data_IF_380553029052
#
_entry.id   IF_380553029052
#
_cell.length_a   1.000
_cell.length_b   1.000
_cell.length_c   1.000
_cell.angle_alpha   90.00
_cell.angle_beta   90.00
_cell.angle_gamma   90.00
#
_symmetry.space_group_name_H-M   'P 1'
#
loop_
_entity.id
_entity.type
_entity.pdbx_description
1 polymer ?
#
# COMPACT_ATOMS: atom_id res chain seq x y z
N UNK A 1 -42.32 -21.13 -39.64
CA UNK A 1 -40.89 -20.85 -40.45
C UNK A 1 -40.53 -19.71 -39.15
N UNK A 2 -40.11 -19.96 -38.21
CA UNK A 2 -39.79 -18.99 -37.23
C UNK A 2 -38.62 -18.33 -37.29
N UNK A 3 -38.08 -16.86 -37.20
CA UNK A 3 -37.43 -16.23 -36.99
C UNK A 3 -37.26 -15.93 -35.76
N UNK A 4 -35.47 -16.09 -35.26
CA UNK A 4 -35.34 -16.10 -34.07
C UNK A 4 -35.18 -14.77 -33.51
N UNK A 5 -34.87 -14.38 -32.90
CA UNK A 5 -35.05 -13.47 -31.96
C UNK A 5 -32.55 -13.27 -31.86
N UNK A 6 -32.45 -12.54 -32.02
CA UNK A 6 -30.77 -12.30 -31.83
C UNK A 6 -30.85 -11.85 -30.59
N UNK A 7 -30.30 -12.64 -29.62
CA UNK A 7 -29.68 -12.35 -28.11
C UNK A 7 -28.45 -11.10 -28.02
N UNK A 8 -28.68 -9.89 -27.99
CA UNK A 8 -27.60 -9.32 -27.56
C UNK A 8 -26.68 -10.01 -26.37
N UNK A 9 -25.61 -10.54 -26.79
CA UNK A 9 -24.43 -10.59 -26.28
C UNK A 9 -23.81 -9.12 -25.53
N UNK A 10 -24.01 -9.54 -23.36
CA UNK A 10 -23.64 -8.56 -22.83
C UNK A 10 -22.00 -8.27 -22.99
N UNK A 11 -21.19 -7.88 -23.28
CA UNK A 11 -19.95 -7.47 -23.02
C UNK A 11 -19.58 -7.75 -21.40
N UNK A 12 -19.50 -8.63 -21.21
CA UNK A 12 -18.91 -8.27 -19.58
C UNK A 12 -17.35 -8.35 -19.32
N UNK A 13 -17.53 -6.02 -19.23
CA UNK A 13 -16.53 -5.65 -18.69
C UNK A 13 -15.78 -6.52 -17.36
N UNK A 14 -14.61 -7.15 -17.27
CA UNK A 14 -13.82 -7.13 -16.03
C UNK A 14 -13.91 -6.51 -15.19
N UNK A 15 -14.48 -6.69 -13.77
CA UNK A 15 -14.10 -5.93 -12.83
C UNK A 15 -13.02 -5.81 -12.27
N UNK A 16 -12.72 -4.26 -12.72
CA UNK A 16 -11.83 -3.70 -12.03
C UNK A 16 -11.55 -2.37 -11.78
N UNK A 17 -11.61 -2.06 -10.00
CA UNK A 17 -10.46 -2.25 -9.33
C UNK A 17 -10.81 -2.20 -8.20
N UNK A 18 -10.76 -3.13 -7.20
CA UNK A 18 -10.83 -3.11 -5.84
C UNK A 18 -9.57 -2.23 -5.48
N UNK A 19 -9.98 -1.37 -4.32
CA UNK A 19 -8.94 -1.36 -3.59
C UNK A 19 -8.15 -2.37 -2.82
N UNK A 20 -6.09 -2.25 -2.89
CA UNK A 20 -5.31 -3.12 -2.18
C UNK A 20 -6.20 -3.40 -1.09
N UNK A 21 -6.35 -2.50 -0.32
CA UNK A 21 -6.47 -2.34 0.97
C UNK A 21 -8.09 -2.05 1.08
N UNK A 22 -8.66 -2.89 1.69
CA UNK A 22 -10.93 -2.84 1.48
C UNK A 22 -11.02 -2.51 3.14
N UNK A 23 -12.29 -1.84 2.40
CA UNK A 23 -13.21 -1.52 3.86
C UNK A 23 -13.00 -2.56 4.73
N UNK A 24 -12.87 -4.03 4.84
CA UNK A 24 -13.37 -4.93 5.39
C UNK A 24 -11.82 -5.44 6.30
N UNK A 25 -11.03 -5.35 5.34
CA UNK A 25 -9.47 -5.30 5.79
C UNK A 25 -9.43 -4.22 7.00
N UNK A 26 -9.62 -3.15 6.54
CA UNK A 26 -9.16 -2.16 7.90
C UNK A 26 -9.77 -1.99 8.62
N UNK A 27 -11.46 -2.45 8.66
CA UNK A 27 -12.56 -2.97 10.12
C UNK A 27 -11.61 -3.68 10.63
N UNK A 28 -11.06 -4.80 10.38
CA UNK A 28 -10.34 -6.22 11.11
C UNK A 28 -9.61 -5.67 10.88
N UNK A 29 -8.91 -5.19 10.93
CA UNK A 29 -7.24 -4.64 11.63
C UNK A 29 -7.75 -3.58 12.67
N UNK A 30 -8.59 -2.23 12.70
CA UNK A 30 -9.37 -1.41 13.76
C UNK A 30 -9.99 -2.66 14.87
N UNK A 31 -10.39 -3.70 14.78
CA UNK A 31 -10.70 -4.39 15.96
C UNK A 31 -9.29 -5.06 16.00
N UNK A 32 -8.74 -5.48 15.61
CA UNK A 32 -7.37 -6.46 15.99
C UNK A 32 -7.47 -8.04 15.79
N UNK A 33 -9.07 -8.39 14.96
CA UNK A 33 -9.33 -9.81 14.43
C UNK A 33 -8.75 -9.97 12.80
N UNK A 34 -7.99 -9.24 12.13
CA UNK A 34 -7.44 -9.63 11.03
C UNK A 34 -6.03 -10.45 11.34
N UNK A 35 -5.94 -11.98 11.21
CA UNK A 35 -5.32 -12.67 11.41
C UNK A 35 -4.12 -12.65 9.97
N UNK A 36 -4.53 -12.13 8.96
CA UNK A 36 -3.90 -12.15 8.19
C UNK A 36 -3.47 -10.55 8.02
N UNK A 37 -3.31 -10.43 8.47
CA UNK A 37 -3.19 -8.45 8.42
C UNK A 37 -1.54 -8.13 7.49
N UNK A 38 -1.13 -9.01 7.86
CA UNK A 38 0.30 -8.72 7.15
C UNK A 38 0.62 -9.05 5.32
N UNK A 39 -0.62 -9.46 4.58
CA UNK A 39 -1.00 -9.44 3.43
C UNK A 39 -1.33 -8.18 3.10
N UNK A 40 -2.01 -7.63 3.78
CA UNK A 40 -2.20 -6.14 3.66
C UNK A 40 -1.41 -4.88 3.96
N UNK A 41 -0.31 -5.21 5.14
CA UNK A 41 0.50 -4.37 5.64
C UNK A 41 1.97 -4.72 5.04
N UNK A 42 2.59 -3.71 5.22
CA UNK A 42 4.01 -3.53 4.82
C UNK A 42 3.99 -3.09 3.52
N UNK A 43 5.30 -3.87 2.73
CA UNK A 43 5.26 -3.29 1.37
C UNK A 43 4.85 -5.10 0.39
N UNK A 44 4.02 -4.50 -0.57
CA UNK A 44 3.54 -5.94 -1.43
C UNK A 44 3.48 -5.55 -3.01
N UNK A 45 4.43 -6.44 -3.72
CA UNK A 45 4.62 -6.49 -5.50
C UNK A 45 2.90 -5.80 -5.85
N UNK A 46 2.58 -5.47 -6.45
CA UNK A 46 1.29 -5.76 -7.02
C UNK A 46 0.86 -4.83 -8.23
N UNK A 47 -0.12 -5.15 -9.12
CA UNK A 47 -0.49 -4.58 -10.19
C UNK A 47 -1.59 -3.85 -9.93
N UNK A 48 -1.78 -2.38 -10.14
CA UNK A 48 -2.71 -1.27 -9.87
C UNK A 48 -2.56 -0.36 -11.28
N UNK A 49 -3.89 -0.45 -11.50
CA UNK A 49 -4.21 0.97 -12.58
C UNK A 49 -3.50 0.11 -13.93
N UNK A 50 -3.57 -0.89 -14.10
CA UNK A 50 -1.81 -1.47 -15.40
C UNK A 50 -0.75 -1.24 -15.10
N UNK A 51 0.11 -0.71 -14.09
CA UNK A 51 1.07 -0.17 -13.50
C UNK A 51 1.50 -1.47 -12.45
N UNK A 52 2.92 -2.13 -12.80
CA UNK A 52 3.04 -3.42 -11.55
C UNK A 52 3.92 -2.27 -11.07
N UNK A 53 4.09 -2.69 -9.31
CA UNK A 53 4.95 -1.75 -8.25
C UNK A 53 4.45 -2.09 -7.34
N UNK A 54 5.57 -1.54 -6.01
CA UNK A 54 5.01 -2.12 -4.52
C UNK A 54 4.24 -0.81 -4.03
N UNK A 55 3.16 -1.41 -3.53
CA UNK A 55 2.30 -1.01 -2.35
C UNK A 55 2.57 -1.11 -1.18
N UNK A 56 2.89 0.13 -0.26
CA UNK A 56 3.10 0.64 1.18
C UNK A 56 1.71 0.48 1.82
N UNK A 57 1.97 0.10 3.55
CA UNK A 57 0.94 0.26 3.83
C UNK A 57 1.57 0.21 5.42
N UNK A 58 1.30 1.22 6.46
CA UNK A 58 2.04 1.00 7.15
C UNK A 58 0.89 1.55 8.59
N UNK A 59 0.70 1.04 9.99
CA UNK A 59 -0.46 2.07 11.12
C UNK A 59 0.69 2.75 11.53
N UNK A 60 0.07 4.09 11.72
CA UNK A 60 0.86 4.79 12.45
C UNK A 60 -0.15 6.31 12.75
N UNK A 61 -1.74 5.76 13.17
CA UNK A 61 -2.77 6.79 13.57
C UNK A 61 -1.97 8.40 14.14
N UNK A 62 -1.51 8.48 14.60
CA UNK A 62 -0.59 9.60 15.36
C UNK A 62 0.35 10.20 14.67
N UNK A 63 0.39 10.24 13.67
CA UNK A 63 1.91 10.63 12.39
C UNK A 63 0.87 11.93 11.81
N UNK A 64 1.60 12.76 11.52
CA UNK A 64 1.26 13.81 11.21
C UNK A 64 1.51 13.98 9.92
N UNK A 65 2.27 13.17 9.46
CA UNK A 65 2.59 12.93 8.27
C UNK A 65 3.71 11.57 7.54
N UNK A 66 3.53 10.88 6.51
CA UNK A 66 4.13 9.27 6.63
C UNK A 66 4.99 9.27 5.09
N UNK A 67 6.10 9.20 4.96
CA UNK A 67 6.64 9.51 3.79
C UNK A 67 7.37 8.24 3.80
N UNK A 68 7.69 7.34 1.95
CA UNK A 68 8.75 6.36 2.02
C UNK A 68 9.89 6.92 1.48
N UNK A 69 10.60 6.54 1.86
CA UNK A 69 12.37 6.88 1.45
C UNK A 69 12.81 5.61 0.92
N UNK A 70 13.60 5.33 0.72
CA UNK A 70 14.29 4.29 -0.61
C UNK A 70 15.85 4.37 -1.93
N UNK A 71 16.06 3.79 -2.08
CA UNK A 71 17.55 3.80 -2.85
C UNK A 71 16.56 4.48 -4.55
N UNK A 72 15.48 3.77 -4.99
CA UNK A 72 14.58 4.64 -5.77
C UNK A 72 14.19 5.99 -5.56
N UNK A 73 14.57 7.10 -4.62
CA UNK A 73 14.16 8.77 -4.65
C UNK A 73 15.61 9.52 -3.97
N UNK A 74 16.72 8.37 -3.33
CA UNK A 74 18.26 9.05 -2.99
C UNK A 74 17.80 9.23 -1.81
N UNK A 75 16.92 8.38 -0.97
CA UNK A 75 16.77 8.67 0.49
C UNK A 75 16.41 10.07 0.80
N UNK A 76 15.27 10.62 -0.27
CA UNK A 76 14.75 12.03 0.26
C UNK A 76 13.59 11.99 0.68
N UNK A 77 14.02 12.37 1.80
CA UNK A 77 12.83 11.94 3.22
C UNK A 77 11.34 12.68 3.15
N UNK A 78 11.27 13.53 1.95
CA UNK A 78 9.71 14.18 1.02
C UNK A 78 9.12 14.18 0.16
N UNK A 79 10.15 13.00 -0.27
CA UNK A 79 9.55 12.95 -1.84
C UNK A 79 8.19 12.02 -1.92
N UNK A 80 8.34 11.09 -1.37
CA UNK A 80 6.99 10.12 -1.27
C UNK A 80 5.69 10.31 -0.28
N UNK A 81 5.17 11.21 -0.08
CA UNK A 81 3.74 11.66 0.88
C UNK A 81 2.82 9.81 1.06
N UNK A 82 2.74 9.26 1.45
CA UNK A 82 1.50 8.31 1.99
C UNK A 82 -0.26 9.03 2.69
N UNK A 83 -0.15 8.29 2.01
CA UNK A 83 -2.02 9.12 2.22
C UNK A 83 -2.73 8.24 3.55
N UNK A 84 -3.44 8.95 4.54
CA UNK A 84 -3.82 8.52 5.52
C UNK A 84 -5.44 7.74 5.10
N UNK A 85 -5.98 7.01 5.86
CA UNK A 85 -6.97 6.79 5.98
C UNK A 85 -7.80 6.91 7.55
N UNK A 86 -9.18 6.92 7.46
CA UNK A 86 -9.64 7.07 8.98
C UNK A 86 -9.15 6.47 9.78
N UNK A 87 -8.67 5.37 9.67
CA UNK A 87 -8.22 4.44 10.55
C UNK A 87 -6.75 4.34 11.26
N UNK A 88 -6.25 5.65 10.60
CA UNK A 88 -4.55 5.67 10.80
C UNK A 88 -3.93 4.87 9.55
N UNK A 89 -4.26 3.95 9.22
CA UNK A 89 -3.22 3.48 8.51
C UNK A 89 -2.81 4.42 7.32
N UNK A 90 -1.68 4.48 6.75
CA UNK A 90 -1.26 4.78 5.70
C UNK A 90 -0.63 4.05 4.26
N UNK A 91 -1.09 4.61 3.27
CA UNK A 91 -0.77 3.63 2.07
C UNK A 91 -0.56 4.48 1.05
N UNK A 92 0.33 3.55 0.08
CA UNK A 92 1.04 3.98 -1.20
C UNK A 92 1.49 3.46 -2.02
N UNK A 93 0.70 3.79 -3.08
CA UNK A 93 1.76 2.89 -4.49
C UNK A 93 2.58 3.58 -4.89
N UNK A 94 3.69 2.91 -5.55
CA UNK A 94 4.88 3.65 -6.11
C UNK A 94 5.14 2.73 -7.50
N UNK A 95 4.91 3.24 -8.35
CA UNK A 95 5.33 2.09 -9.83
C UNK A 95 6.07 2.03 -10.33
N UNK A 96 6.37 0.85 -11.06
CA UNK A 96 7.88 1.05 -11.46
C UNK A 96 9.34 -0.41 -9.95
N UNK A 97 8.92 0.01 -8.77
CA UNK A 97 9.73 -0.72 -7.95
C UNK A 97 10.01 -2.32 -7.79
N UNK A 98 10.92 -2.88 -8.25
CA UNK A 98 11.28 -4.03 -8.28
C UNK A 98 11.00 -5.00 -6.91
N UNK A 99 10.92 -5.93 -7.05
CA UNK A 99 11.13 -6.58 -5.76
C UNK A 99 12.51 -6.35 -5.01
N UNK A 100 12.87 -6.68 -3.52
CA UNK A 100 13.72 -6.36 -2.65
C UNK A 100 14.38 -4.69 -2.42
N UNK A 101 13.71 -3.84 -2.81
CA UNK A 101 14.07 -2.71 -3.15
C UNK A 101 14.13 -1.79 -1.61
N UNK A 102 15.19 -1.43 -1.35
CA UNK A 102 15.39 -1.00 -0.07
C UNK A 102 14.84 -0.02 0.79
N UNK A 103 14.02 0.40 1.55
CA UNK A 103 13.42 1.55 1.98
C UNK A 103 12.97 1.55 3.33
N UNK A 104 12.34 2.79 3.80
CA UNK A 104 12.49 3.05 5.29
C UNK A 104 10.97 3.51 5.54
N UNK A 105 10.26 4.18 6.47
CA UNK A 105 9.62 4.61 6.25
C UNK A 105 9.91 5.96 7.13
N UNK A 106 9.94 7.68 6.60
CA UNK A 106 9.78 8.51 7.57
C UNK A 106 8.83 9.20 8.20
N UNK A 107 8.67 9.10 8.92
CA UNK A 107 7.55 9.43 10.26
C UNK A 107 7.23 10.68 10.77
N UNK A 108 6.68 11.64 10.61
CA UNK A 108 6.64 13.08 11.13
C UNK A 108 5.66 13.26 12.18
N UNK A 109 6.10 13.41 13.52
CA UNK A 109 5.33 13.23 14.95
C UNK A 109 4.71 14.87 14.97
N UNK A 110 3.18 15.34 15.11
CA UNK A 110 2.64 16.11 15.35
C UNK A 110 3.34 17.46 16.09
N UNK A 111 4.49 16.99 16.71
CA UNK A 111 5.47 18.22 17.41
C UNK A 111 6.24 18.41 15.89
N UNK A 112 6.82 17.84 14.72
CA UNK A 112 7.09 18.11 13.81
C UNK A 112 8.54 17.58 13.66
N UNK A 113 8.67 16.45 14.53
CA UNK A 113 10.00 15.72 14.68
C UNK A 113 9.65 14.63 13.44
N UNK A 114 10.68 14.81 12.89
CA UNK A 114 11.33 13.48 11.88
C UNK A 114 11.73 12.15 12.41
N UNK A 115 11.35 11.29 12.35
CA UNK A 115 11.55 9.49 12.42
C UNK A 115 12.18 8.79 11.17
N UNK A 116 12.87 8.14 10.80
CA UNK A 116 13.23 7.07 10.10
C UNK A 116 13.12 5.78 11.02
N UNK A 117 12.10 5.01 10.13
CA UNK A 117 11.48 3.53 10.71
C UNK A 117 11.77 2.54 9.41
N UNK A 118 12.33 1.33 10.01
CA UNK A 118 11.45 0.26 9.35
C UNK A 118 10.40 -0.36 9.04
N UNK A 119 10.21 -0.68 8.78
CA UNK A 119 8.68 -1.97 8.37
C UNK A 119 8.42 -2.26 9.34
N UNK A 120 7.02 -2.49 10.21
CA UNK A 120 6.95 -3.35 11.38
C UNK A 120 6.38 -4.91 10.57
N UNK A 121 6.02 -4.49 9.33
CA UNK A 121 5.57 -5.73 8.19
C UNK A 121 6.85 -6.47 7.40
N UNK A 122 7.89 -5.63 7.69
CA UNK A 122 8.76 -6.03 6.62
C UNK A 122 9.00 -7.55 6.72
N UNK A 123 9.13 -8.18 5.16
CA UNK A 123 9.17 -9.92 4.92
C UNK A 123 10.77 -9.89 5.32
N UNK A 124 11.80 -8.75 4.47
CA UNK A 124 13.55 -9.01 4.73
C UNK A 124 13.64 -7.74 5.06
N UNK A 125 14.90 -7.55 5.46
CA UNK A 125 15.91 -6.41 6.28
C UNK A 125 17.26 -6.75 5.61
N UNK A 126 17.70 -5.33 5.70
CA UNK A 126 19.59 -5.49 5.26
C UNK A 126 20.00 -6.33 6.35
N UNK A 127 21.24 -6.44 6.25
CA UNK A 127 22.42 -7.03 7.47
C UNK A 127 22.76 -5.96 8.06
N UNK A 128 22.82 -6.21 9.60
CA UNK A 128 23.36 -5.08 10.33
C UNK A 128 24.76 -5.08 9.83
N UNK A 129 25.00 -3.75 10.29
CA UNK A 129 24.44 -2.58 11.08
C UNK A 129 23.81 -1.95 10.39
N UNK A 130 23.47 -2.19 8.59
CA UNK A 130 22.95 -0.96 7.91
C UNK A 130 21.41 -0.75 8.46
#
# INVERSE_FOLDING_TARGET
>A
MTKQKAASAQETTPAQSGSFLTDFDVFLIGQGTHERAYEKMGAHLTELNGATGVHFAVWAPNARQVYVMGDFNGWKGESHPMHPNNSGIWTLFVPGLAEYTVYKYRVVSQKGESFDKSDPYGFAMEQRPK
#
